data_IF_544638619426
#
_entry.id   IF_544638619426
#
_cell.length_a   1.000
_cell.length_b   1.000
_cell.length_c   1.000
_cell.angle_alpha   90.00
_cell.angle_beta   90.00
_cell.angle_gamma   90.00
#
_symmetry.space_group_name_H-M   'P 1'
#
loop_
_entity.id
_entity.type
_entity.pdbx_description
1 polymer ?
#
# COMPACT_ATOMS: atom_id res chain seq x y z
N UNK A 1 -4.91 -9.94 -0.69
CA UNK A 1 -3.39 -8.92 -0.91
C UNK A 1 -2.29 -9.50 -0.14
N UNK A 2 -2.29 -10.00 0.54
CA UNK A 2 -0.60 -10.65 1.32
C UNK A 2 -0.50 -11.68 0.13
N UNK A 3 -1.45 -12.77 -0.63
CA UNK A 3 -0.84 -14.14 -1.18
C UNK A 3 -0.22 -13.02 -2.94
N UNK A 4 -0.63 -11.26 -2.86
CA UNK A 4 -0.17 -10.85 -4.07
C UNK A 4 1.33 -10.39 -4.05
N UNK A 5 1.45 -10.16 -2.83
CA UNK A 5 3.06 -9.26 -2.54
C UNK A 5 3.57 -10.61 -2.38
N UNK A 6 3.73 -11.73 -1.52
CA UNK A 6 4.71 -12.84 -0.75
C UNK A 6 5.42 -13.60 -1.94
N UNK A 7 5.11 -13.50 -3.27
CA UNK A 7 6.23 -13.91 -4.69
C UNK A 7 7.32 -13.25 -4.98
N UNK A 8 7.52 -11.57 -4.84
CA UNK A 8 8.49 -10.56 -4.74
C UNK A 8 8.38 -9.66 -4.19
N UNK A 9 8.30 -10.60 -2.59
CA UNK A 9 8.97 -9.96 -1.21
C UNK A 9 9.44 -10.58 -0.27
N UNK A 10 10.84 -9.56 0.02
CA UNK A 10 11.70 -10.99 1.20
C UNK A 10 10.90 -11.17 2.13
N UNK A 11 10.19 -10.33 2.50
CA UNK A 11 9.55 -9.98 4.15
C UNK A 11 8.29 -9.04 4.24
N UNK A 12 7.05 -9.60 4.83
CA UNK A 12 5.79 -8.84 5.26
C UNK A 12 5.53 -8.22 6.25
N UNK A 13 5.57 -7.44 6.73
CA UNK A 13 4.79 -6.12 7.59
C UNK A 13 3.46 -5.89 7.92
N UNK A 14 2.79 -6.65 8.38
CA UNK A 14 1.08 -6.72 9.02
C UNK A 14 1.11 -5.79 10.26
N UNK A 15 0.64 -4.71 9.82
CA UNK A 15 0.22 -3.57 10.88
C UNK A 15 -1.28 -3.74 10.96
N UNK A 16 -2.12 -4.08 12.00
CA UNK A 16 -3.57 -4.75 12.42
C UNK A 16 -3.90 -2.89 13.32
N UNK A 17 -4.07 -1.90 12.10
CA UNK A 17 -5.27 -0.92 13.16
C UNK A 17 -6.92 -1.10 13.78
N UNK A 18 -7.06 -1.50 14.65
CA UNK A 18 -8.46 -1.82 15.07
C UNK A 18 -9.10 -0.25 15.90
N UNK A 19 -10.39 -0.42 15.86
CA UNK A 19 -10.86 0.90 15.98
C UNK A 19 -11.44 0.48 17.75
N UNK A 20 -11.42 -0.73 18.23
CA UNK A 20 -12.01 -1.41 19.44
C UNK A 20 -10.79 -2.18 19.43
N UNK A 21 -11.07 -2.69 21.34
CA UNK A 21 -10.11 -4.23 21.87
C UNK A 21 -10.56 -5.14 21.35
N UNK A 22 -12.26 -5.04 21.18
CA UNK A 22 -13.41 -5.91 20.76
C UNK A 22 -13.34 -6.46 19.25
N UNK A 23 -12.86 -5.43 18.48
CA UNK A 23 -12.97 -5.51 17.09
C UNK A 23 -12.48 -7.03 16.76
N UNK A 24 -13.33 -7.31 15.70
CA UNK A 24 -12.67 -8.74 15.22
C UNK A 24 -12.44 -9.10 13.70
N UNK A 25 -11.67 -7.94 13.51
CA UNK A 25 -10.58 -7.94 12.19
C UNK A 25 -9.37 -8.68 12.52
N UNK A 26 -9.20 -8.23 13.90
CA UNK A 26 -7.79 -9.11 14.53
C UNK A 26 -8.08 -10.45 14.48
N UNK A 27 -9.34 -10.98 14.94
CA UNK A 27 -9.59 -12.51 15.10
C UNK A 27 -9.41 -12.53 13.46
N UNK A 28 -9.73 -12.37 12.75
CA UNK A 28 -9.97 -12.70 10.71
C UNK A 28 -8.14 -12.10 10.42
N UNK A 29 -7.54 -11.61 10.65
CA UNK A 29 -6.00 -11.05 10.36
C UNK A 29 -5.72 -12.20 10.94
N UNK A 30 -5.55 -12.45 12.14
CA UNK A 30 -4.88 -13.57 12.82
C UNK A 30 -5.06 -15.28 11.98
N UNK A 31 -5.92 -15.23 11.87
CA UNK A 31 -6.34 -16.47 10.87
C UNK A 31 -5.24 -16.56 9.78
N UNK A 32 -5.97 -15.72 8.76
CA UNK A 32 -5.30 -15.28 7.56
C UNK A 32 -3.48 -15.47 7.33
N UNK A 33 -3.06 -14.54 8.31
CA UNK A 33 -1.45 -14.50 8.33
C UNK A 33 -0.69 -15.89 8.98
N UNK A 34 -1.80 -16.61 9.85
CA UNK A 34 -1.16 -18.40 10.61
C UNK A 34 -1.08 -19.18 8.87
N UNK A 35 -2.37 -18.62 8.41
CA UNK A 35 -2.54 -19.93 6.91
C UNK A 35 -1.16 -19.43 6.15
N UNK A 36 -0.63 -18.15 5.45
CA UNK A 36 0.32 -17.56 4.87
C UNK A 36 1.80 -17.50 5.79
N UNK A 37 1.88 -18.30 6.59
CA UNK A 37 2.85 -18.35 7.81
C UNK A 37 3.98 -16.75 7.79
N UNK A 38 2.59 -15.77 7.98
CA UNK A 38 3.19 -14.05 8.80
C UNK A 38 2.78 -13.94 9.59
N UNK A 39 3.80 -13.57 10.28
CA UNK A 39 3.90 -12.69 11.86
C UNK A 39 2.89 -11.59 11.45
N UNK A 40 1.68 -11.24 12.52
CA UNK A 40 1.64 -9.58 13.02
C UNK A 40 2.68 -8.72 13.36
N UNK A 41 3.31 -7.53 12.64
CA UNK A 41 4.00 -7.32 12.95
C UNK A 41 3.75 -6.17 14.69
N UNK A 42 2.38 -5.09 14.26
CA UNK A 42 2.14 -5.01 14.99
C UNK A 42 0.39 -4.80 15.14
N UNK A 43 -0.14 -4.34 16.48
CA UNK A 43 -1.68 -4.35 16.70
C UNK A 43 -1.84 -3.12 17.39
N UNK A 44 -2.52 -1.64 16.53
CA UNK A 44 -2.88 -0.87 17.67
C UNK A 44 -4.40 -0.54 17.55
N UNK A 45 -5.07 0.10 18.85
CA UNK A 45 -6.12 0.49 19.03
C UNK A 45 -6.56 2.12 19.03
N UNK A 46 -7.13 3.05 17.75
CA UNK A 46 -7.06 4.14 17.81
C UNK A 46 -8.42 4.99 16.83
N UNK A 47 -8.70 5.77 16.93
CA UNK A 47 -10.09 6.32 16.47
C UNK A 47 -10.21 5.82 14.99
N UNK A 48 -11.66 5.51 14.60
CA UNK A 48 -12.03 5.44 13.22
C UNK A 48 -11.60 6.74 12.31
N UNK A 49 -10.68 6.10 11.38
CA UNK A 49 -10.18 6.97 10.31
C UNK A 49 -9.02 7.78 10.54
N UNK A 50 -8.04 7.78 11.32
CA UNK A 50 -7.39 8.45 12.00
C UNK A 50 -6.02 8.35 10.93
N UNK A 51 -6.25 9.29 9.29
CA UNK A 51 -5.03 8.86 8.81
C UNK A 51 -3.66 9.51 8.92
N UNK A 52 -3.96 9.97 9.86
CA UNK A 52 -2.22 10.92 10.60
C UNK A 52 -1.57 9.70 11.50
N UNK A 53 -2.40 9.03 12.05
CA UNK A 53 -1.86 7.99 12.94
C UNK A 53 -1.74 6.89 12.09
N UNK A 54 -1.68 6.16 11.05
CA UNK A 54 -1.92 5.45 9.78
C UNK A 54 -0.68 5.82 9.36
N UNK A 55 -0.45 7.29 8.74
CA UNK A 55 0.84 7.57 7.92
C UNK A 55 2.01 7.36 9.23
N UNK A 56 1.68 7.68 10.22
CA UNK A 56 2.80 7.48 11.15
C UNK A 56 3.24 6.35 11.29
N UNK A 57 2.51 5.58 11.71
CA UNK A 57 2.49 3.45 11.57
C UNK A 57 3.42 3.59 10.43
N UNK A 58 2.93 3.60 9.22
CA UNK A 58 4.04 2.96 7.57
C UNK A 58 5.61 3.64 8.09
N UNK A 59 5.99 4.98 8.44
CA UNK A 59 6.58 5.30 8.88
C UNK A 59 7.77 4.81 9.64
N UNK A 60 6.58 5.02 11.27
CA UNK A 60 7.72 3.79 12.27
C UNK A 60 7.93 2.68 11.59
N UNK A 61 7.04 1.72 10.96
CA UNK A 61 7.38 0.93 10.19
C UNK A 61 8.83 0.89 9.38
N UNK A 62 8.79 1.26 8.46
CA UNK A 62 9.36 0.91 7.70
C UNK A 62 11.01 2.08 7.92
N UNK A 63 11.10 3.00 9.34
CA UNK A 63 12.34 2.94 9.56
C UNK A 63 12.77 1.55 10.11
N UNK A 64 12.59 0.93 10.85
CA UNK A 64 12.69 -0.56 11.43
C UNK A 64 14.14 -0.94 10.44
N UNK A 65 13.92 -0.82 9.31
CA UNK A 65 15.19 -0.95 8.07
C UNK A 65 15.28 0.17 7.20
N UNK A 66 15.78 1.04 7.50
CA UNK A 66 16.13 2.27 6.89
C UNK A 66 16.40 2.30 5.81
N UNK A 67 17.44 1.69 5.69
CA UNK A 67 18.29 1.51 4.24
C UNK A 67 18.04 0.16 3.28
N UNK A 68 16.57 -0.23 3.75
CA UNK A 68 15.89 -1.09 3.08
C UNK A 68 14.92 -0.91 1.82
N UNK A 69 14.46 -1.02 0.68
CA UNK A 69 13.65 -0.72 0.41
C UNK A 69 12.19 -1.89 0.71
N UNK A 70 10.68 -0.77 0.38
CA UNK A 70 9.85 -1.03 0.67
C UNK A 70 8.32 -0.86 0.14
N UNK A 71 7.60 -1.90 -0.05
CA UNK A 71 6.23 -1.20 -0.34
C UNK A 71 5.35 -1.01 0.50
N UNK A 72 4.79 0.18 0.34
CA UNK A 72 3.39 0.27 1.28
C UNK A 72 2.27 0.27 0.69
N UNK A 73 1.32 -0.75 1.41
CA UNK A 73 0.30 -1.10 0.67
C UNK A 73 -0.75 -1.00 1.81
N UNK A 74 -2.33 -0.27 1.19
CA UNK A 74 -3.20 -0.85 2.42
C UNK A 74 -3.97 -1.69 2.10
N UNK A 75 -4.58 -2.57 2.60
CA UNK A 75 -5.34 -4.00 2.21
C UNK A 75 -5.96 -4.32 1.18
N UNK A 76 -6.58 -3.14 0.15
CA UNK A 76 -7.30 -2.86 -0.90
C UNK A 76 -6.10 -2.22 -1.80
N UNK A 77 -5.18 -2.31 -1.74
CA UNK A 77 -4.22 -1.40 -2.51
C UNK A 77 -3.63 -2.60 -3.78
N UNK A 78 -3.10 -2.94 -4.85
CA UNK A 78 -2.74 -3.97 -5.61
C UNK A 78 -1.50 -3.50 -6.60
N UNK A 79 -0.42 -2.92 -6.20
CA UNK A 79 0.74 -2.45 -7.20
C UNK A 79 0.66 -3.71 -8.20
N UNK A 80 1.22 -2.85 -9.16
CA UNK A 80 1.62 -3.94 -10.31
C UNK A 80 2.81 -2.92 -11.26
N UNK A 81 3.78 -3.66 -11.81
CA UNK A 81 4.90 -3.39 -12.05
C UNK A 81 5.36 -3.34 -13.34
N UNK A 82 5.53 -2.47 -14.09
CA UNK A 82 5.75 -2.54 -15.65
C UNK A 82 7.17 -3.86 -15.95
N UNK A 83 8.30 -3.90 -14.87
CA UNK A 83 9.05 -4.96 -14.93
C UNK A 83 9.07 -5.35 -13.53
N UNK A 84 10.12 -6.54 -13.40
CA UNK A 84 10.66 -7.29 -11.83
C UNK A 84 10.45 -5.81 -10.96
N UNK A 85 10.47 -6.18 -9.92
CA UNK A 85 10.54 -4.80 -8.96
C UNK A 85 11.80 -4.76 -8.66
N UNK A 86 12.49 -5.96 -8.72
CA UNK A 86 14.47 -5.88 -8.25
C UNK A 86 14.63 -5.08 -9.40
N UNK A 87 14.43 -5.29 -10.11
CA UNK A 87 15.10 -4.78 -11.55
C UNK A 87 14.93 -2.88 -11.73
N UNK A 88 13.56 -2.91 -10.98
CA UNK A 88 13.34 -1.09 -10.53
C UNK A 88 14.06 -0.41 -9.49
N UNK A 89 13.97 -1.48 -8.78
CA UNK A 89 15.17 -0.79 -7.31
C UNK A 89 16.30 -0.97 -8.04
N UNK A 90 17.47 -1.98 -8.87
CA UNK A 90 18.36 -1.34 -9.20
C UNK A 90 18.88 -0.64 -10.17
N UNK A 91 17.96 0.19 -11.24
CA UNK A 91 17.78 1.58 -11.70
C UNK A 91 17.56 2.63 -11.02
N UNK A 92 17.17 2.50 -9.83
CA UNK A 92 17.22 3.37 -8.71
C UNK A 92 18.45 3.71 -7.94
N UNK A 93 19.08 3.17 -7.98
CA UNK A 93 20.33 2.66 -6.78
C UNK A 93 21.07 3.06 -7.88
N UNK A 94 21.40 2.82 -9.09
CA UNK A 94 22.28 3.44 -9.75
C UNK A 94 22.30 4.42 -10.51
N UNK A 95 21.24 4.78 -10.44
CA UNK A 95 20.76 6.44 -10.29
C UNK A 95 20.54 7.16 -9.37
N UNK A 96 20.89 6.64 -8.42
CA UNK A 96 20.84 7.49 -6.84
C UNK A 96 19.13 7.80 -6.37
N UNK A 97 18.08 7.37 -7.04
CA UNK A 97 16.93 7.62 -6.67
C UNK A 97 16.64 6.68 -5.28
N UNK A 98 15.83 7.16 -4.80
CA UNK A 98 15.44 6.99 -3.36
C UNK A 98 14.03 6.47 -3.06
N UNK A 99 12.92 6.90 -4.05
CA UNK A 99 11.47 6.38 -4.29
C UNK A 99 11.21 6.41 -5.46
N UNK A 100 9.93 5.34 -5.86
CA UNK A 100 9.43 5.43 -6.95
C UNK A 100 8.05 5.82 -6.70
N UNK A 101 7.72 6.78 -7.97
CA UNK A 101 6.44 7.16 -8.19
C UNK A 101 5.00 5.98 -9.28
N UNK A 102 3.91 6.18 -8.66
CA UNK A 102 3.14 5.81 -9.60
C UNK A 102 1.36 5.84 -10.19
N UNK A 103 0.64 5.19 -10.58
CA UNK A 103 -0.71 5.88 -10.63
C UNK A 103 -1.51 5.09 -10.12
N UNK A 104 -2.22 5.98 -9.23
CA UNK A 104 -3.33 4.80 -8.47
C UNK A 104 -4.60 4.84 -9.81
N UNK A 105 -5.22 3.74 -9.69
CA UNK A 105 -6.34 3.18 -10.68
C UNK A 105 -7.16 2.64 -10.02
N UNK A 106 -8.31 2.84 -9.84
CA UNK A 106 -9.50 2.61 -9.60
C UNK A 106 -10.07 1.25 -10.87
N UNK A 107 -10.62 0.10 -9.55
CA UNK A 107 -10.72 -1.03 -10.65
C UNK A 107 -12.77 -1.57 -10.31
N UNK A 108 -13.26 -1.91 -11.19
CA UNK A 108 -14.93 -1.73 -11.08
C UNK A 108 -15.20 -3.22 -11.81
N UNK A 109 -16.10 -3.86 -11.71
CA UNK A 109 -16.75 -5.43 -12.16
C UNK A 109 -17.54 -4.37 -13.22
N UNK A 110 -17.64 -5.76 -14.33
CA UNK A 110 -18.30 -5.43 -15.61
C UNK A 110 -20.02 -4.53 -15.25
N UNK A 111 -19.72 -3.54 -16.26
CA UNK A 111 -21.41 -2.97 -16.09
C UNK A 111 -21.37 -1.98 -14.74
N UNK A 112 -20.26 -2.01 -14.48
CA UNK A 112 -20.00 -0.68 -13.27
C UNK A 112 -20.22 -1.18 -11.77
N UNK A 113 -20.26 -3.04 -11.78
CA UNK A 113 -20.91 -3.28 -10.50
C UNK A 113 -20.04 -4.05 -9.46
N UNK A 114 -20.57 -3.86 -8.48
CA UNK A 114 -19.05 -4.15 -7.15
C UNK A 114 -19.36 -5.79 -6.87
N UNK A 115 -18.69 -6.68 -7.43
CA UNK A 115 -19.47 -7.96 -6.58
C UNK A 115 -18.60 -8.22 -5.56
N UNK A 116 -19.50 -8.66 -4.40
CA UNK A 116 -19.11 -9.53 -3.15
C UNK A 116 -18.34 -10.44 -3.50
N UNK A 117 -17.06 -10.31 -2.48
CA UNK A 117 -16.31 -11.16 -2.13
C UNK A 117 -16.20 -11.74 -0.83
N UNK A 118 -16.67 -12.62 -0.73
CA UNK A 118 -16.74 -13.48 0.31
C UNK A 118 -15.34 -14.06 1.04
N UNK A 119 -15.91 -14.13 2.33
CA UNK A 119 -14.49 -14.77 3.24
C UNK A 119 -14.16 -16.10 2.67
N UNK A 120 -13.28 -16.67 2.81
CA UNK A 120 -12.80 -17.81 2.01
C UNK A 120 -13.11 -18.51 0.64
N UNK A 121 -13.40 -17.39 -0.23
CA UNK A 121 -13.85 -17.62 -1.45
C UNK A 121 -12.92 -17.32 -2.62
N UNK A 122 -12.68 -18.23 -3.70
CA UNK A 122 -11.42 -18.86 -4.36
C UNK A 122 -11.48 -17.55 -5.63
N UNK A 123 -12.47 -16.78 -5.49
CA UNK A 123 -12.65 -15.43 -6.38
C UNK A 123 -11.13 -15.13 -7.07
N UNK A 124 -11.25 -14.59 -8.03
CA UNK A 124 -10.06 -13.74 -8.64
C UNK A 124 -10.34 -12.53 -8.50
N UNK A 125 -9.91 -11.49 -7.81
CA UNK A 125 -10.09 -10.33 -7.78
C UNK A 125 -9.88 -9.48 -9.21
N UNK A 126 -8.98 -9.85 -10.01
CA UNK A 126 -8.58 -9.65 -11.13
C UNK A 126 -9.52 -10.05 -12.19
N UNK A 127 -10.45 -10.64 -12.28
CA UNK A 127 -11.26 -11.21 -12.98
C UNK A 127 -12.60 -10.86 -12.26
N UNK A 128 -13.07 -10.89 -11.36
CA UNK A 128 -14.06 -9.94 -10.89
C UNK A 128 -14.15 -8.38 -10.86
N UNK A 129 -12.78 -7.62 -11.09
CA UNK A 129 -12.77 -6.41 -11.33
C UNK A 129 -11.98 -6.03 -12.50
N UNK A 130 -12.07 -6.52 -13.92
CA UNK A 130 -11.39 -6.17 -14.63
C UNK A 130 -11.26 -4.91 -15.45
N UNK A 131 -12.10 -3.64 -15.22
CA UNK A 131 -12.13 -2.46 -15.69
C UNK A 131 -11.22 -1.55 -14.72
N UNK A 132 -10.45 -1.01 -15.42
CA UNK A 132 -9.42 0.10 -14.42
C UNK A 132 -9.83 0.96 -15.09
N UNK A 133 -9.44 2.46 -14.38
CA UNK A 133 -9.36 3.42 -14.56
C UNK A 133 -9.28 4.95 -13.48
N UNK A 134 -9.11 5.81 -13.73
CA UNK A 134 -9.17 7.26 -12.48
C UNK A 134 -10.86 7.33 -12.59
N UNK A 135 -11.55 6.56 -11.91
CA UNK A 135 -12.53 7.50 -11.64
C UNK A 135 -12.76 8.41 -10.38
N UNK A 136 -12.27 8.28 -9.66
CA UNK A 136 -12.26 8.69 -8.41
C UNK A 136 -11.79 10.00 -8.54
N UNK A 137 -10.77 10.41 -9.69
CA UNK A 137 -10.75 11.74 -10.02
C UNK A 137 -11.13 12.76 -10.28
N UNK A 138 -11.69 12.82 -11.40
CA UNK A 138 -12.75 13.20 -12.01
C UNK A 138 -14.16 13.35 -11.17
N UNK A 139 -14.69 12.44 -10.49
CA UNK A 139 -15.99 12.37 -9.75
C UNK A 139 -15.68 13.06 -8.60
N UNK A 140 -14.51 12.85 -7.09
CA UNK A 140 -14.47 13.51 -6.41
C UNK A 140 -12.82 14.14 -5.89
N UNK A 141 -12.07 14.31 -7.07
CA UNK A 141 -11.04 15.13 -7.01
C UNK A 141 -10.32 14.19 -6.22
N UNK A 142 -10.07 12.79 -5.98
CA UNK A 142 -9.43 12.10 -5.61
C UNK A 142 -8.20 12.24 -6.09
N UNK A 143 -6.69 11.98 -4.87
CA UNK A 143 -5.42 11.90 -5.96
C UNK A 143 -5.19 10.98 -6.53
N UNK A 144 -4.33 10.72 -7.35
CA UNK A 144 -4.67 9.65 -8.65
C UNK A 144 -2.51 9.26 -8.42
N UNK A 145 -1.84 10.08 -7.61
CA UNK A 145 -0.72 9.62 -7.55
C UNK A 145 -0.12 8.82 -5.80
N UNK A 146 0.63 7.84 -6.28
CA UNK A 146 1.25 7.37 -5.30
C UNK A 146 2.75 6.83 -5.10
N UNK A 147 3.02 7.27 -3.78
CA UNK A 147 4.63 6.84 -4.13
C UNK A 147 4.89 5.14 -3.33
N UNK A 148 4.80 4.44 -4.43
CA UNK A 148 4.57 2.82 -4.39
C UNK A 148 5.88 2.29 -3.98
N UNK A 149 6.77 2.10 -3.99
CA UNK A 149 7.95 1.76 -3.30
C UNK A 149 8.79 2.60 -2.94
N UNK A 150 9.78 2.87 -1.66
CA UNK A 150 10.52 3.84 -1.45
C UNK A 150 11.81 2.92 -0.11
N UNK A 151 12.63 3.77 -0.29
CA UNK A 151 13.88 3.52 0.88
C UNK A 151 12.97 3.30 2.20
N UNK A 152 13.33 2.91 3.14
CA UNK A 152 12.77 2.86 4.99
C UNK A 152 13.22 4.23 5.19
N UNK A 153 13.81 4.97 4.77
CA UNK A 153 14.71 6.66 5.10
C UNK A 153 13.12 7.81 4.71
N UNK A 154 12.84 7.26 3.38
CA UNK A 154 12.35 7.92 2.92
C UNK A 154 10.15 7.98 3.37
N UNK A 155 10.15 9.27 4.51
CA UNK A 155 8.72 9.44 4.99
C UNK A 155 7.65 9.79 3.65
N UNK A 156 6.25 9.10 3.85
CA UNK A 156 5.62 9.18 3.13
C UNK A 156 4.41 10.08 3.93
N UNK A 157 3.88 10.80 3.19
CA UNK A 157 2.46 11.85 3.50
C UNK A 157 1.11 10.77 3.36
N UNK A 158 -0.20 11.36 4.40
CA UNK A 158 -1.17 10.62 3.90
C UNK A 158 -1.64 10.07 2.49
N UNK A 159 -2.22 8.45 2.80
CA UNK A 159 -2.45 7.74 1.74
C UNK A 159 -1.21 7.64 0.84
N UNK A 160 0.22 7.77 1.09
CA UNK A 160 1.24 7.73 1.03
C UNK A 160 1.13 8.35 -0.66
N UNK A 161 0.54 9.18 -1.01
CA UNK A 161 0.40 9.91 -2.13
C UNK A 161 1.76 10.71 -2.42
N UNK A 162 2.65 10.97 -1.64
CA UNK A 162 3.99 11.62 -1.58
C UNK A 162 5.18 11.35 -0.66
N UNK A 163 6.31 11.07 -1.56
CA UNK A 163 7.18 10.89 -0.31
C UNK A 163 7.55 12.53 0.11
N UNK A 164 8.28 12.40 1.28
CA UNK A 164 8.94 13.76 1.94
C UNK A 164 10.61 13.42 2.41
N UNK A 165 11.14 15.03 1.30
CA UNK A 165 12.08 15.07 1.04
C UNK A 165 12.49 16.48 1.73
N UNK A 166 13.74 16.77 2.33
CA UNK A 166 14.13 18.05 3.20
C UNK A 166 13.23 18.65 3.68
N UNK A 167 11.67 18.27 4.70
CA UNK A 167 10.85 18.34 5.32
C UNK A 167 9.60 19.26 4.13
N UNK A 168 10.24 18.77 2.85
CA UNK A 168 8.44 18.72 2.12
C UNK A 168 8.55 17.47 1.31
N UNK A 169 6.93 17.95 0.49
CA UNK A 169 6.49 16.95 0.09
C UNK A 169 6.91 16.65 -1.52
N UNK A 170 6.44 16.03 -2.08
CA UNK A 170 6.79 15.76 -3.73
C UNK A 170 5.62 15.93 -4.43
N UNK A 171 4.71 17.65 -3.74
CA UNK A 171 3.15 17.36 -4.18
C UNK A 171 3.71 18.45 -5.37
N UNK A 172 3.36 18.70 -6.76
CA UNK A 172 3.37 19.39 -7.73
C UNK A 172 4.70 19.58 -8.31
N UNK A 173 5.04 21.13 -8.94
CA UNK A 173 6.23 21.02 -9.94
C UNK A 173 7.70 21.26 -9.42
N UNK A 174 7.23 21.54 -8.04
CA UNK A 174 8.49 21.69 -7.45
C UNK A 174 10.09 20.34 -7.64
N UNK A 175 9.18 19.26 -8.53
CA UNK A 175 10.22 18.61 -8.29
C UNK A 175 10.23 17.69 -9.57
N UNK A 176 10.16 18.72 -10.97
CA UNK A 176 9.91 18.21 -12.09
C UNK A 176 11.63 18.38 -12.45
N UNK A 177 12.38 17.17 -12.77
CA UNK A 177 13.42 16.63 -12.74
C UNK A 177 13.55 16.63 -14.62
#
# INVERSE_FOLDING_TARGET
MLQHYKDFVDEIFVVVYLSSDKDRVLSEVTEITKELNIDIHKTTVEEPFNWERVTELYNETKLLKPDDWWIVSDDDEFHVYPKPINELIEDCEESGYKFITGAFLDRIGEGGRFPKILPFDDSDIWKEFPLAGSFRLPVSNACPNKTVVMKGDIQVTNGQHYAMIDGHDTYGDRWNH
#
